data_IF_253942803935
#
_entry.id   IF_253942803935
#
_cell.length_a   1.000
_cell.length_b   1.000
_cell.length_c   1.000
_cell.angle_alpha   90.00
_cell.angle_beta   90.00
_cell.angle_gamma   90.00
#
_symmetry.space_group_name_H-M   'P 1'
#
loop_
_entity.id
_entity.type
_entity.pdbx_description
1 polymer ?
#
# COMPACT_ATOMS: atom_id res chain seq x y z
N UNK A 1 -4.60 -30.69 -6.86
CA UNK A 1 -5.25 -29.72 -7.56
C UNK A 1 -6.74 -29.68 -7.69
N UNK A 2 -6.86 -30.70 -8.02
CA UNK A 2 -8.52 -31.03 -8.27
C UNK A 2 -9.55 -30.51 -7.09
N UNK A 3 -8.86 -31.32 -5.51
CA UNK A 3 -9.41 -30.43 -3.93
C UNK A 3 -9.19 -29.49 -3.63
N UNK A 4 -8.26 -28.80 -4.27
CA UNK A 4 -7.96 -27.11 -3.84
C UNK A 4 -9.26 -26.64 -4.75
N UNK A 5 -9.32 -26.96 -6.19
CA UNK A 5 -9.86 -26.33 -6.57
C UNK A 5 -12.10 -26.27 -6.79
N UNK A 6 -11.80 -27.61 -6.03
CA UNK A 6 -13.19 -27.76 -5.29
C UNK A 6 -13.23 -27.17 -4.38
N UNK A 7 -12.53 -26.92 -3.35
CA UNK A 7 -12.57 -26.13 -1.92
C UNK A 7 -12.58 -24.68 -2.57
N UNK A 8 -11.74 -23.63 -3.17
CA UNK A 8 -11.99 -22.61 -3.58
C UNK A 8 -11.90 -22.10 -5.17
N UNK A 9 -13.07 -21.37 -4.99
CA UNK A 9 -13.66 -21.12 -6.32
C UNK A 9 -12.33 -20.11 -6.66
N UNK A 10 -11.85 -18.70 -6.04
CA UNK A 10 -10.54 -18.19 -6.25
C UNK A 10 -9.49 -18.55 -6.73
N UNK A 11 -9.00 -19.93 -6.27
CA UNK A 11 -7.74 -21.11 -6.69
C UNK A 11 -8.63 -21.31 -8.24
N UNK A 12 -9.38 -21.81 -8.67
CA UNK A 12 -10.02 -22.32 -9.90
C UNK A 12 -9.82 -21.48 -10.76
N UNK A 13 -10.59 -20.11 -10.43
CA UNK A 13 -10.62 -19.09 -10.96
C UNK A 13 -8.99 -18.46 -11.71
N UNK A 14 -8.51 -18.67 -10.67
CA UNK A 14 -6.74 -17.92 -10.95
C UNK A 14 -6.30 -18.96 -11.81
N UNK A 15 -6.16 -20.55 -11.70
CA UNK A 15 -5.86 -21.10 -12.08
C UNK A 15 -5.93 -21.38 -13.90
N UNK A 16 -7.37 -21.12 -14.31
CA UNK A 16 -8.25 -20.97 -15.35
C UNK A 16 -7.81 -20.06 -16.24
N UNK A 17 -7.85 -18.33 -15.96
CA UNK A 17 -7.11 -17.46 -16.23
C UNK A 17 -5.52 -17.35 -15.82
N UNK A 18 -4.78 -17.98 -15.22
CA UNK A 18 -3.36 -17.94 -15.65
C UNK A 18 -2.74 -19.72 -15.54
N UNK A 19 -2.85 -19.94 -16.48
CA UNK A 19 -2.38 -21.32 -16.52
C UNK A 19 -1.11 -22.22 -16.29
N UNK A 20 -0.14 -20.68 -16.31
CA UNK A 20 1.36 -20.43 -15.77
C UNK A 20 1.48 -20.89 -14.22
N UNK A 21 0.78 -20.58 -13.34
CA UNK A 21 -0.04 -20.81 -12.16
C UNK A 21 0.22 -22.45 -11.69
N UNK A 22 0.16 -23.46 -12.35
CA UNK A 22 -0.09 -24.54 -12.48
C UNK A 22 1.37 -25.52 -11.42
N UNK A 23 2.29 -24.49 -12.08
CA UNK A 23 3.48 -25.14 -11.59
C UNK A 23 3.89 -24.99 -9.91
N UNK A 24 3.09 -23.49 -10.02
CA UNK A 24 3.17 -23.48 -8.23
C UNK A 24 2.62 -24.43 -7.89
N UNK A 25 1.29 -25.22 -8.31
CA UNK A 25 0.67 -26.18 -7.29
C UNK A 25 1.53 -27.42 -7.57
N UNK A 26 2.34 -27.46 -8.52
CA UNK A 26 2.99 -29.02 -8.91
C UNK A 26 4.46 -29.31 -7.73
N UNK A 27 4.29 -28.36 -7.08
CA UNK A 27 5.37 -28.38 -5.72
C UNK A 27 4.81 -28.95 -4.62
N UNK A 28 4.30 -29.68 -4.26
CA UNK A 28 3.36 -29.98 -3.20
C UNK A 28 4.31 -29.41 -1.65
N UNK A 29 5.93 -29.62 -1.84
CA UNK A 29 6.84 -29.37 -0.56
C UNK A 29 6.85 -27.82 -0.51
N UNK A 30 6.53 -26.86 -1.28
CA UNK A 30 6.62 -25.71 -1.42
C UNK A 30 4.76 -25.15 -0.81
N UNK A 31 4.11 -26.00 -1.03
CA UNK A 31 2.90 -25.98 -0.53
C UNK A 31 2.51 -26.28 1.01
N UNK A 32 3.48 -26.69 1.67
CA UNK A 32 3.60 -27.10 2.71
C UNK A 32 4.54 -26.42 4.10
N UNK A 33 5.66 -25.74 3.39
CA UNK A 33 6.69 -24.72 3.70
C UNK A 33 6.61 -23.34 2.70
N UNK A 34 5.29 -22.89 3.20
CA UNK A 34 5.58 -21.64 2.42
C UNK A 34 6.87 -21.03 2.88
N UNK A 35 7.06 -19.90 1.88
CA UNK A 35 7.90 -18.97 1.75
C UNK A 35 7.86 -18.03 3.01
N UNK A 36 8.80 -17.32 3.97
CA UNK A 36 8.36 -17.04 5.26
C UNK A 36 8.44 -15.27 4.51
N UNK A 37 7.50 -14.77 4.62
CA UNK A 37 6.88 -13.28 4.35
C UNK A 37 8.21 -12.59 4.39
N UNK A 38 9.26 -12.52 5.72
CA UNK A 38 10.17 -11.95 5.68
C UNK A 38 11.38 -12.02 4.49
N UNK A 39 11.29 -12.68 3.43
CA UNK A 39 11.76 -13.04 2.49
C UNK A 39 11.35 -12.58 0.85
N UNK A 40 10.08 -11.74 1.14
CA UNK A 40 9.16 -11.45 -0.16
C UNK A 40 10.33 -10.15 -0.73
N UNK A 41 10.76 -9.36 -0.26
CA UNK A 41 11.53 -7.94 -0.44
C UNK A 41 12.48 -8.56 -1.60
N UNK A 42 13.21 -9.92 -1.17
CA UNK A 42 14.54 -10.49 -1.86
C UNK A 42 13.65 -11.05 -2.73
N UNK A 43 12.96 -12.24 -2.52
CA UNK A 43 12.45 -13.20 -3.92
C UNK A 43 11.94 -11.73 -5.40
N UNK A 44 10.96 -10.78 -4.55
CA UNK A 44 10.70 -10.04 -5.68
C UNK A 44 11.15 -8.90 -6.36
N UNK A 45 12.54 -8.66 -5.64
CA UNK A 45 13.41 -8.20 -6.06
C UNK A 45 14.49 -8.99 -6.95
N UNK A 46 14.92 -10.40 -6.79
CA UNK A 46 15.58 -11.62 -7.96
C UNK A 46 14.26 -11.50 -8.94
N UNK A 47 13.33 -11.84 -8.54
CA UNK A 47 12.31 -12.36 -9.83
C UNK A 47 12.38 -10.91 -11.00
N UNK A 48 12.26 -9.89 -10.32
CA UNK A 48 11.99 -8.20 -11.37
C UNK A 48 13.63 -7.90 -12.05
N UNK A 49 14.71 -8.55 -11.76
CA UNK A 49 16.13 -8.23 -12.17
C UNK A 49 16.11 -9.50 -13.56
N UNK A 50 15.00 -10.60 -13.53
CA UNK A 50 15.27 -11.50 -14.79
C UNK A 50 14.32 -10.47 -16.09
N UNK A 51 13.61 -9.46 -15.45
CA UNK A 51 12.85 -8.72 -16.87
C UNK A 51 13.70 -7.35 -17.03
N UNK A 52 13.49 -6.72 -18.28
CA UNK A 52 13.98 -5.94 -18.45
C UNK A 52 13.25 -4.75 -18.08
N UNK A 53 14.38 -3.75 -17.31
CA UNK A 53 14.42 -2.69 -16.69
C UNK A 53 13.75 -1.41 -17.54
N UNK A 54 13.66 -1.31 -18.39
CA UNK A 54 13.45 -0.12 -19.33
C UNK A 54 12.04 -0.42 -19.96
N UNK A 55 11.22 -1.10 -19.45
CA UNK A 55 9.89 -1.42 -20.23
C UNK A 55 8.98 -1.56 -18.48
N UNK A 56 7.95 -0.48 -18.85
CA UNK A 56 7.02 -0.16 -17.93
C UNK A 56 5.95 -1.29 -17.59
N UNK A 57 5.60 -1.86 -19.24
CA UNK A 57 4.64 -2.75 -19.09
C UNK A 57 5.03 -4.32 -18.66
N UNK A 58 6.12 -4.07 -18.50
CA UNK A 58 6.71 -5.71 -18.03
C UNK A 58 7.16 -5.61 -16.66
N UNK A 59 7.56 -4.81 -16.39
CA UNK A 59 7.94 -4.45 -14.87
C UNK A 59 6.35 -4.36 -14.28
N UNK A 60 5.05 -3.88 -14.13
CA UNK A 60 3.98 -3.74 -14.10
C UNK A 60 3.31 -5.50 -14.07
N UNK A 61 3.52 -6.09 -15.38
CA UNK A 61 3.02 -7.60 -15.32
C UNK A 61 3.33 -8.30 -14.55
N UNK A 62 5.24 -8.26 -14.49
CA UNK A 62 5.80 -9.04 -13.48
C UNK A 62 5.62 -9.18 -11.96
N UNK A 63 5.59 -7.95 -11.26
CA UNK A 63 4.77 -7.19 -9.87
C UNK A 63 3.46 -7.79 -9.89
N UNK A 64 2.89 -8.32 -10.83
CA UNK A 64 0.89 -9.11 -10.78
C UNK A 64 1.55 -9.99 -10.57
N UNK A 65 2.57 -11.06 -11.56
CA UNK A 65 2.53 -12.63 -11.50
C UNK A 65 2.94 -12.74 -10.44
N UNK A 66 4.08 -11.97 -9.73
CA UNK A 66 4.65 -12.48 -8.68
C UNK A 66 3.48 -12.64 -7.22
N UNK A 67 2.96 -11.63 -7.31
CA UNK A 67 1.70 -11.40 -6.35
C UNK A 67 0.92 -12.50 -6.75
N UNK A 68 0.15 -12.82 -7.78
CA UNK A 68 -0.53 -13.83 -7.64
C UNK A 68 0.35 -15.41 -7.60
N UNK A 69 1.50 -15.50 -8.07
CA UNK A 69 2.53 -17.05 -7.29
C UNK A 69 1.94 -16.95 -6.15
N UNK A 70 2.27 -16.08 -5.37
CA UNK A 70 2.54 -15.54 -3.53
C UNK A 70 1.15 -16.09 -3.06
N UNK A 71 0.44 -15.00 -3.84
CA UNK A 71 -1.34 -15.41 -3.20
C UNK A 71 -1.84 -16.84 -3.56
N UNK A 72 -1.48 -17.80 -5.08
CA UNK A 72 -1.95 -18.75 -4.76
C UNK A 72 -1.27 -19.84 -3.97
N UNK A 73 -0.22 -19.67 -3.74
CA UNK A 73 0.89 -20.68 -2.45
C UNK A 73 -0.02 -20.22 -1.15
N UNK A 74 0.16 -19.29 -0.64
CA UNK A 74 -0.62 -18.97 0.50
C UNK A 74 -1.99 -19.62 0.69
N UNK A 75 -3.01 -19.18 -0.49
CA UNK A 75 -4.32 -19.89 -0.43
C UNK A 75 -4.24 -21.06 -0.34
N UNK A 76 -3.68 -21.97 -0.92
CA UNK A 76 -3.41 -23.19 -1.16
C UNK A 76 -2.68 -24.02 0.35
N UNK A 77 -2.29 -23.29 1.08
CA UNK A 77 -1.08 -23.82 2.54
C UNK A 77 -2.74 -23.65 3.48
N UNK A 78 -3.33 -22.19 2.99
CA UNK A 78 -3.90 -22.02 4.07
C UNK A 78 -5.51 -23.39 3.73
N UNK A 79 -6.12 -23.36 2.68
CA UNK A 79 -6.86 -24.40 2.69
C UNK A 79 -6.26 -25.90 3.01
N UNK A 80 -4.85 -26.19 3.26
CA UNK A 80 -4.38 -27.58 3.45
C UNK A 80 -4.28 -27.70 4.90
N UNK A 81 -4.81 -26.04 5.62
CA UNK A 81 -4.62 -26.27 6.94
C UNK A 81 -3.20 -25.90 7.71
N UNK A 82 -2.13 -25.80 6.59
CA UNK A 82 -0.53 -25.50 7.59
C UNK A 82 -0.72 -24.15 7.99
N UNK A 83 -1.29 -23.03 6.94
CA UNK A 83 -1.13 -21.67 7.72
C UNK A 83 -2.28 -21.47 8.37
N UNK A 84 -2.30 -20.83 9.83
CA UNK A 84 -3.36 -20.31 10.74
C UNK A 84 -3.75 -18.83 9.59
N UNK A 85 -5.36 -18.59 10.31
CA UNK A 85 -5.72 -17.15 9.66
C UNK A 85 -4.51 -16.45 9.88
N UNK A 86 -4.35 -16.08 10.99
CA UNK A 86 -3.09 -14.83 11.21
C UNK A 86 -1.73 -14.78 10.52
N UNK A 87 -1.58 -16.21 9.79
CA UNK A 87 -0.22 -16.31 9.06
C UNK A 87 -0.81 -15.59 8.04
N UNK A 88 -1.73 -16.17 7.35
CA UNK A 88 -2.30 -15.61 6.12
C UNK A 88 -2.46 -14.36 6.05
N UNK A 89 -2.69 -13.76 6.66
CA UNK A 89 -3.11 -12.21 7.06
C UNK A 89 -1.48 -11.49 7.20
N UNK A 90 -0.54 -11.59 7.85
CA UNK A 90 0.87 -11.91 8.21
C UNK A 90 1.41 -11.97 6.35
N UNK A 91 1.43 -12.88 5.98
CA UNK A 91 1.75 -13.19 4.70
C UNK A 91 1.48 -12.09 3.31
N UNK A 92 -0.10 -11.92 3.65
CA UNK A 92 -1.01 -11.35 2.54
C UNK A 92 -0.31 -9.42 2.71
N UNK A 93 0.27 -9.33 4.12
CA UNK A 93 0.39 -7.75 4.28
C UNK A 93 1.53 -7.60 3.93
N UNK A 94 2.73 -8.57 3.90
CA UNK A 94 4.10 -8.27 3.91
C UNK A 94 4.19 -8.53 2.15
N UNK A 95 3.45 -9.01 1.68
CA UNK A 95 3.46 -9.42 0.21
C UNK A 95 2.96 -7.82 -0.44
N UNK A 96 1.89 -6.96 0.31
CA UNK A 96 1.27 -5.69 0.04
C UNK A 96 2.43 -4.90 0.00
N UNK A 97 3.13 -4.95 1.19
CA UNK A 97 4.43 -3.79 1.43
C UNK A 97 5.59 -4.41 0.56
N UNK A 98 5.86 -5.48 0.02
CA UNK A 98 7.28 -6.12 -1.11
C UNK A 98 6.58 -4.98 -2.21
N UNK A 99 5.44 -5.41 -2.73
CA UNK A 99 4.67 -4.71 -3.86
C UNK A 99 4.90 -3.25 -3.93
N UNK A 100 4.67 -2.33 -2.57
CA UNK A 100 4.58 -1.17 -2.32
C UNK A 100 6.08 -0.59 -2.42
N UNK A 101 6.32 -1.12 -2.07
CA UNK A 101 8.39 -0.83 -1.90
C UNK A 101 8.90 -1.23 -3.25
N UNK A 102 8.19 -2.11 -3.94
CA UNK A 102 8.82 -2.11 -5.96
C UNK A 102 8.29 -0.65 -6.75
N UNK A 103 6.67 -0.73 -6.35
CA UNK A 103 6.10 0.42 -7.03
C UNK A 103 6.48 1.90 -6.49
N UNK A 104 7.30 1.98 -5.38
CA UNK A 104 7.83 3.45 -5.31
C UNK A 104 8.89 3.53 -5.29
N UNK A 105 9.64 2.69 -5.43
CA UNK A 105 10.88 2.48 -6.18
C UNK A 105 11.47 2.68 -7.50
N UNK A 106 10.29 2.23 -8.41
CA UNK A 106 10.23 2.42 -9.64
C UNK A 106 9.67 3.28 -10.21
N UNK A 107 8.45 4.22 -9.29
CA UNK A 107 8.14 5.87 -9.84
C UNK A 107 8.82 6.30 -9.28
N UNK A 108 9.59 6.23 -8.17
CA UNK A 108 10.60 7.06 -7.97
C UNK A 108 11.90 7.67 -9.38
N UNK A 109 12.33 6.12 -9.68
CA UNK A 109 13.32 6.17 -10.97
C UNK A 109 12.41 6.91 -12.28
N UNK A 110 11.53 6.96 -12.09
CA UNK A 110 11.02 7.14 -13.57
C UNK A 110 10.57 9.06 -13.58
N UNK A 111 10.09 9.21 -12.39
CA UNK A 111 9.68 10.85 -12.12
C UNK A 111 11.26 11.77 -11.76
N UNK A 112 12.29 10.86 -11.56
CA UNK A 112 13.42 11.48 -11.30
C UNK A 112 14.52 11.51 -13.16
N UNK A 113 14.12 10.69 -13.32
CA UNK A 113 14.76 10.41 -15.27
C UNK A 113 14.19 12.02 -15.56
N UNK A 114 12.45 11.91 -15.41
CA UNK A 114 12.21 13.38 -16.19
C UNK A 114 12.32 14.26 -15.63
N UNK A 115 12.20 14.66 -14.32
CA UNK A 115 12.18 15.85 -13.56
C UNK A 115 13.49 16.23 -12.43
N UNK A 116 14.54 15.43 -12.49
CA UNK A 116 15.60 15.41 -11.74
C UNK A 116 15.16 15.20 -9.84
N UNK A 117 15.92 15.01 -9.18
CA UNK A 117 15.43 14.63 -7.73
C UNK A 117 15.69 16.00 -6.97
N UNK A 118 14.86 16.33 -5.95
CA UNK A 118 14.95 17.63 -4.89
C UNK A 118 16.47 17.79 -4.83
N UNK A 119 16.55 19.25 -4.62
CA UNK A 119 17.95 19.75 -4.57
C UNK A 119 19.00 19.47 -3.39
N UNK A 120 17.87 18.98 -2.03
CA UNK A 120 18.21 18.75 -0.68
C UNK A 120 18.96 17.40 -0.98
N UNK A 121 18.21 16.37 -1.90
CA UNK A 121 18.60 14.95 -2.16
C UNK A 121 19.69 14.31 -3.07
N UNK A 122 20.28 15.63 -3.62
CA UNK A 122 21.15 15.39 -4.64
C UNK A 122 21.99 14.39 -3.88
N UNK A 123 22.85 13.28 -4.68
CA UNK A 123 23.80 12.33 -3.77
C UNK A 123 23.48 11.57 -2.70
N UNK A 124 22.26 11.76 -2.29
CA UNK A 124 21.50 10.99 -1.19
C UNK A 124 20.93 9.85 -1.84
N UNK A 125 20.62 8.81 -0.89
CA UNK A 125 19.80 7.55 -1.17
C UNK A 125 18.52 7.66 -0.42
N UNK A 126 18.43 8.45 0.48
CA UNK A 126 17.08 8.77 0.84
C UNK A 126 16.21 9.90 -0.11
N UNK A 127 14.47 9.26 0.22
CA UNK A 127 13.87 9.66 -0.74
C UNK A 127 12.60 11.05 -0.16
N UNK A 128 12.60 10.97 0.72
CA UNK A 128 12.07 12.28 2.09
C UNK A 128 10.55 11.64 1.77
N UNK A 129 10.14 10.40 1.57
CA UNK A 129 8.61 10.25 1.11
C UNK A 129 8.54 9.09 2.03
N UNK A 130 7.12 9.05 2.49
CA UNK A 130 6.55 7.48 3.47
C UNK A 130 5.35 7.49 3.01
N UNK A 131 4.77 6.29 2.90
CA UNK A 131 3.94 5.97 2.69
C UNK A 131 3.27 5.08 3.76
N UNK A 132 1.84 5.54 4.21
CA UNK A 132 1.25 5.08 5.47
C UNK A 132 0.23 4.31 5.20
N UNK A 133 0.29 2.80 5.51
CA UNK A 133 -0.86 2.03 5.66
C UNK A 133 -1.88 2.48 6.62
N UNK A 134 -2.85 2.37 6.40
CA UNK A 134 -4.40 2.06 7.28
C UNK A 134 -5.34 1.06 7.08
N UNK A 135 -6.11 1.62 8.02
CA UNK A 135 -7.10 0.08 8.01
C UNK A 135 -6.81 -1.35 8.22
N UNK A 136 -6.71 -2.21 7.30
CA UNK A 136 -6.33 -3.80 7.30
C UNK A 136 -4.68 -3.92 7.08
N UNK A 137 -4.37 -3.11 6.21
CA UNK A 137 -2.81 -2.79 5.61
C UNK A 137 -2.11 -2.45 7.35
N UNK A 138 -2.59 -1.50 7.73
CA UNK A 138 -1.78 -0.97 8.94
C UNK A 138 -1.84 -1.40 10.17
N UNK A 139 -3.12 -2.24 10.31
CA UNK A 139 -3.38 -3.48 11.56
C UNK A 139 -2.36 -4.54 11.04
N UNK A 140 -1.73 -5.21 10.13
CA UNK A 140 -1.77 -6.39 9.51
C UNK A 140 -2.32 -7.46 9.41
N UNK A 141 -3.58 -6.81 9.09
CA UNK A 141 -4.87 -7.83 9.20
C UNK A 141 -5.26 -7.85 7.56
N UNK A 142 -4.71 -7.58 6.42
CA UNK A 142 -5.12 -8.25 5.19
C UNK A 142 -5.78 -9.34 4.50
N UNK A 143 -6.51 -9.38 3.79
CA UNK A 143 -6.92 -10.49 3.38
C UNK A 143 -6.92 -10.51 1.84
N UNK A 144 -7.90 -11.73 0.74
CA UNK A 144 -6.98 -11.98 -0.37
C UNK A 144 -7.71 -10.78 -0.86
N UNK A 145 -9.61 -10.21 -1.29
CA UNK A 145 -9.49 -9.43 -1.66
C UNK A 145 -9.82 -7.59 -0.98
N UNK A 146 -8.41 -7.26 -0.06
CA UNK A 146 -8.73 -6.31 0.41
C UNK A 146 -7.87 -5.62 -0.71
N UNK A 147 -8.79 -4.11 0.08
CA UNK A 147 -8.32 -2.52 -1.29
C UNK A 147 -6.67 -2.53 0.08
N UNK A 148 -5.82 -1.64 -0.26
CA UNK A 148 -4.73 -0.69 0.14
C UNK A 148 -5.42 0.74 0.75
N UNK A 149 -5.58 0.89 1.64
CA UNK A 149 -5.66 2.53 2.24
C UNK A 149 -4.39 3.01 2.93
N UNK A 150 -3.78 3.54 2.02
CA UNK A 150 -2.85 4.22 1.33
C UNK A 150 -2.66 5.77 1.60
N UNK A 151 -2.11 6.64 2.34
CA UNK A 151 -1.67 8.00 2.83
C UNK A 151 -0.46 8.35 2.17
N UNK A 152 0.50 9.06 1.39
CA UNK A 152 1.34 9.80 1.00
C UNK A 152 1.76 11.28 1.74
N UNK A 153 3.03 10.79 2.36
CA UNK A 153 3.62 12.01 3.40
C UNK A 153 5.00 12.32 2.61
N UNK A 154 5.75 13.11 2.65
CA UNK A 154 6.57 14.05 2.57
C UNK A 154 7.77 15.02 3.26
N UNK A 155 8.70 14.69 3.34
CA UNK A 155 9.53 15.93 4.08
C UNK A 155 9.66 17.09 2.82
N UNK A 156 8.82 18.30 3.40
CA UNK A 156 8.74 19.71 2.84
C UNK A 156 9.76 20.25 2.95
N UNK A 157 10.79 20.79 1.66
CA UNK A 157 11.57 21.31 1.42
C UNK A 157 11.89 22.54 0.42
N UNK A 158 11.55 23.98 0.66
CA UNK A 158 11.76 24.59 -0.57
C UNK A 158 12.93 24.32 -1.34
N UNK A 159 12.77 24.50 -2.71
CA UNK A 159 14.10 24.46 -3.68
C UNK A 159 13.16 23.70 -4.70
N UNK A 160 13.84 23.48 -6.07
CA UNK A 160 13.54 22.72 -7.14
C UNK A 160 14.25 21.13 -7.13
N UNK A 161 13.83 20.91 -8.17
CA UNK A 161 14.93 19.69 -8.65
C UNK A 161 15.98 19.51 -9.86
N UNK A 162 16.59 18.72 -9.59
CA UNK A 162 18.17 18.97 -10.40
C UNK A 162 18.10 17.83 -11.02
N UNK A 163 19.26 17.60 -12.19
CA UNK A 163 19.07 16.76 -12.99
C UNK A 163 18.66 16.15 -14.37
N UNK A 164 17.35 16.27 -13.95
CA UNK A 164 16.44 16.07 -14.56
C UNK A 164 15.88 16.52 -16.18
N UNK A 165 15.25 16.25 -16.88
CA UNK A 165 14.94 16.75 -18.53
C UNK A 165 14.34 18.61 -18.00
N UNK A 166 13.76 18.45 -17.21
CA UNK A 166 12.63 19.40 -16.90
C UNK A 166 12.30 19.90 -15.33
N UNK A 167 13.27 20.64 -14.96
CA UNK A 167 13.14 21.13 -13.36
C UNK A 167 11.94 21.42 -13.25
N UNK A 168 11.05 21.32 -11.12
CA UNK A 168 10.06 21.52 -10.82
C UNK A 168 10.03 21.82 -9.20
N UNK A 169 9.40 22.49 -8.81
CA UNK A 169 8.91 22.87 -7.43
C UNK A 169 9.30 21.13 -6.72
N UNK A 170 9.96 20.85 -5.58
CA UNK A 170 10.26 19.90 -4.71
C UNK A 170 8.55 19.39 -4.62
N UNK A 171 7.74 19.87 -4.21
CA UNK A 171 6.27 19.73 -3.28
C UNK A 171 5.81 18.99 -4.71
N UNK A 172 5.72 19.80 -5.78
CA UNK A 172 4.97 19.46 -6.89
C UNK A 172 6.02 17.89 -7.66
N UNK A 173 7.19 17.57 -7.54
CA UNK A 173 8.04 16.43 -7.48
C UNK A 173 7.17 15.49 -6.91
N UNK A 174 6.97 15.70 -5.28
CA UNK A 174 6.44 14.76 -4.84
C UNK A 174 4.96 14.40 -5.29
N UNK A 175 4.19 15.36 -5.38
CA UNK A 175 2.54 15.09 -5.95
C UNK A 175 2.96 14.19 -7.10
N UNK A 176 3.63 14.38 -7.47
CA UNK A 176 4.26 13.52 -9.18
C UNK A 176 4.44 12.63 -8.93
N UNK A 177 5.10 12.16 -8.33
CA UNK A 177 5.73 10.85 -7.53
C UNK A 177 4.37 10.22 -6.84
N UNK A 178 3.08 10.49 -6.39
CA UNK A 178 2.59 9.85 -5.84
C UNK A 178 1.40 9.79 -6.83
N UNK A 179 1.40 10.43 -7.90
CA UNK A 179 0.03 10.13 -8.91
C UNK A 179 0.93 9.17 -9.93
N UNK A 180 2.43 9.06 -9.99
CA UNK A 180 2.95 8.13 -10.35
C UNK A 180 2.51 6.63 -10.00
N UNK A 181 2.86 6.60 -9.03
CA UNK A 181 2.24 5.13 -7.94
C UNK A 181 0.87 4.85 -7.62
N UNK A 182 0.08 5.99 -7.79
CA UNK A 182 -1.80 5.09 -7.89
C UNK A 182 -1.75 4.70 -9.21
N UNK A 183 -0.96 5.48 -9.95
CA UNK A 183 -1.43 5.25 -11.59
C UNK A 183 -0.82 3.54 -12.24
N UNK A 184 0.45 3.45 -11.33
CA UNK A 184 0.91 1.77 -11.60
C UNK A 184 0.19 0.41 -10.76
N UNK A 185 -0.63 1.41 -9.73
CA UNK A 185 -1.14 0.30 -9.08
C UNK A 185 -3.22 -0.01 -10.01
N UNK A 186 -3.59 0.98 -10.18
CA UNK A 186 -4.65 1.38 -10.79
C UNK A 186 -4.92 0.66 -12.52
N UNK A 187 -3.79 0.54 -12.66
CA UNK A 187 -3.12 0.59 -14.47
C UNK A 187 -3.90 -0.87 -14.73
N UNK A 188 -4.96 -0.90 -15.94
CA UNK A 188 -5.10 -2.34 -15.90
C UNK A 188 -4.48 -3.01 -17.28
N UNK A 189 -3.97 -3.96 -16.94
CA UNK A 189 -3.19 -4.91 -17.68
C UNK A 189 -4.26 -6.21 -18.21
N UNK A 190 -3.07 -7.21 -19.10
CA UNK A 190 -4.07 -8.67 -19.46
C UNK A 190 -3.60 -9.63 -18.12
N UNK A 191 -2.64 -8.82 -17.07
CA UNK A 191 -2.46 -9.68 -15.90
C UNK A 191 -3.66 -9.49 -14.93
N UNK A 192 -4.66 -8.16 -15.04
CA UNK A 192 -5.17 -7.43 -13.88
C UNK A 192 -4.84 -6.22 -13.69
N UNK A 193 -5.29 -5.59 -12.25
CA UNK A 193 -4.53 -4.72 -11.47
C UNK A 193 -4.14 -5.37 -10.31
N UNK A 194 -3.10 -4.11 -10.08
CA UNK A 194 -1.89 -4.84 -8.71
C UNK A 194 -2.77 -4.89 -7.34
N UNK A 195 -3.34 -4.04 -6.90
CA UNK A 195 -4.21 -3.52 -5.91
C UNK A 195 -5.43 -2.40 -6.60
N UNK A 196 -6.18 -2.56 -5.90
CA UNK A 196 -7.73 -1.40 -5.63
C UNK A 196 -6.45 -0.72 -4.41
N UNK A 197 -6.71 0.62 -4.90
CA UNK A 197 -6.09 1.63 -3.70
C UNK A 197 -7.15 3.27 -2.91
N UNK A 198 -7.67 2.94 -1.92
CA UNK A 198 -7.76 3.66 -1.55
C UNK A 198 -6.92 4.94 -1.00
N UNK A 199 -7.25 6.24 -1.34
CA UNK A 199 -6.82 7.23 -0.59
C UNK A 199 -7.71 8.14 0.06
N UNK A 200 -8.88 7.70 0.32
CA UNK A 200 -9.85 8.58 0.72
C UNK A 200 -9.55 9.19 2.69
N UNK A 201 -8.81 8.39 3.53
CA UNK A 201 -7.80 9.21 4.56
C UNK A 201 -6.82 9.88 4.57
N UNK A 202 -6.44 10.27 3.35
CA UNK A 202 -5.47 11.29 3.00
C UNK A 202 -6.26 13.12 3.72
N UNK A 203 -5.50 14.15 4.33
CA UNK A 203 -6.21 15.39 4.64
C UNK A 203 -7.11 15.57 3.44
N UNK A 204 -7.92 16.43 3.73
CA UNK A 204 -9.29 16.86 2.80
C UNK A 204 -10.28 15.65 1.70
N UNK A 205 -9.40 14.59 2.51
CA UNK A 205 -10.33 13.16 1.92
C UNK A 205 -10.02 13.63 0.31
N UNK A 206 -11.35 13.48 -0.72
CA UNK A 206 -11.15 13.52 -2.30
C UNK A 206 -10.83 14.53 -2.35
N UNK A 207 -10.98 15.73 -1.79
CA UNK A 207 -10.72 17.09 -2.15
C UNK A 207 -9.23 17.58 -2.51
N UNK A 208 -8.43 16.88 -1.24
CA UNK A 208 -7.19 17.16 -0.54
C UNK A 208 -5.83 16.57 -2.14
N UNK A 209 -4.85 17.08 -2.40
CA UNK A 209 -3.84 16.17 -2.44
C UNK A 209 -3.62 15.04 -2.65
N UNK A 210 -3.12 14.43 -3.61
CA UNK A 210 -2.64 12.62 -3.63
C UNK A 210 -1.65 13.12 -2.32
N UNK A 211 -0.74 13.87 -1.80
CA UNK A 211 0.09 14.04 -0.72
C UNK A 211 0.25 15.48 0.17
N UNK A 212 1.28 15.10 1.04
CA UNK A 212 1.23 16.54 1.90
C UNK A 212 2.48 16.62 2.73
N UNK A 213 3.14 17.40 3.00
CA UNK A 213 3.97 17.53 4.07
C UNK A 213 3.79 16.71 5.58
N UNK A 214 4.59 16.29 6.07
CA UNK A 214 4.53 16.06 7.38
C UNK A 214 3.94 16.74 8.38
N UNK A 215 4.93 18.10 8.17
CA UNK A 215 4.10 19.32 8.69
C UNK A 215 2.85 19.47 8.58
N UNK A 216 1.72 19.51 7.30
CA UNK A 216 1.05 19.82 7.38
C UNK A 216 -0.29 18.77 7.73
N UNK A 217 0.32 17.46 7.16
CA UNK A 217 -0.28 16.16 8.30
C UNK A 217 -0.71 16.40 9.46
N UNK A 218 0.30 17.01 9.88
CA UNK A 218 0.24 16.73 11.48
C UNK A 218 -0.63 18.33 12.09
N UNK A 219 -0.60 19.42 11.37
CA UNK A 219 -1.89 20.36 11.30
C UNK A 219 -2.73 20.15 11.41
N UNK A 220 -3.19 19.60 10.29
CA UNK A 220 -4.59 18.94 9.75
C UNK A 220 -5.15 17.84 10.67
N UNK A 221 -4.56 17.18 11.20
CA UNK A 221 -5.13 15.90 12.02
C UNK A 221 -4.75 16.73 13.78
N UNK A 222 -4.34 17.46 14.41
CA UNK A 222 -4.78 18.22 15.31
C UNK A 222 -5.78 19.44 15.52
N UNK A 223 -5.91 19.71 14.17
CA UNK A 223 -7.03 21.01 14.17
C UNK A 223 -7.78 21.38 13.46
N UNK A 224 -7.58 20.52 12.28
CA UNK A 224 -9.30 20.41 11.40
C UNK A 224 -9.73 18.88 10.92
N UNK A 225 -9.02 17.85 11.30
CA UNK A 225 -9.31 16.41 11.16
C UNK A 225 -10.72 15.98 11.95
N UNK A 226 -11.59 15.42 11.25
CA UNK A 226 -12.67 15.01 12.07
C UNK A 226 -12.36 13.35 13.12
N UNK A 227 -13.53 13.73 14.23
CA UNK A 227 -12.91 12.35 14.95
C UNK A 227 -12.64 10.52 14.41
N UNK A 228 -13.85 10.67 13.20
CA UNK A 228 -13.48 8.90 12.61
C UNK A 228 -12.35 9.18 11.98
N UNK A 229 -11.65 10.60 11.26
CA UNK A 229 -9.64 10.24 11.13
C UNK A 229 -9.35 9.92 12.00
N UNK A 230 -8.87 10.89 12.82
CA UNK A 230 -8.28 10.57 14.33
C UNK A 230 -8.58 9.35 14.43
N UNK A 231 -9.51 8.31 14.77
CA UNK A 231 -9.89 7.40 14.97
C UNK A 231 -9.30 6.52 14.20
N UNK A 232 -8.88 6.53 12.56
CA UNK A 232 -8.22 5.78 11.64
C UNK A 232 -6.61 5.46 12.06
N UNK A 233 -6.16 6.71 12.78
CA UNK A 233 -4.74 6.73 13.75
C UNK A 233 -4.23 5.53 13.97
N UNK A 234 -5.65 5.15 14.29
CA UNK A 234 -4.93 3.54 15.82
C UNK A 234 -4.69 2.71 14.70
N UNK A 235 -5.45 2.58 13.86
CA UNK A 235 -4.90 1.66 12.75
C UNK A 235 -3.93 1.71 11.27
N UNK A 236 -2.97 2.64 11.60
CA UNK A 236 -2.21 3.31 10.64
C UNK A 236 -0.66 3.06 11.14
N UNK A 237 0.40 2.72 9.71
CA UNK A 237 1.45 2.11 10.17
C UNK A 237 2.25 3.02 9.04
N UNK A 238 3.56 3.52 9.21
CA UNK A 238 4.66 3.70 8.21
C UNK A 238 5.15 2.65 7.62
N UNK A 239 5.07 2.00 6.21
CA UNK A 239 5.37 1.16 5.82
C UNK A 239 6.38 1.12 4.84
N UNK A 240 6.39 1.99 4.14
CA UNK A 240 7.77 2.97 3.51
C UNK A 240 8.38 3.99 4.05
N UNK A 241 9.48 4.10 3.87
CA UNK A 241 10.19 5.24 4.22
C UNK A 241 11.58 4.98 4.92
N UNK A 242 12.35 6.48 5.00
CA UNK A 242 13.59 6.19 5.72
C UNK A 242 13.01 6.21 7.15
N UNK A 243 14.03 5.78 7.82
CA UNK A 243 13.44 5.88 9.97
C UNK A 243 13.38 6.59 10.38
N UNK A 244 14.07 7.86 10.20
CA UNK A 244 13.58 8.95 10.71
C UNK A 244 12.50 9.50 10.32
N UNK A 245 11.86 9.61 9.15
CA UNK A 245 10.68 10.24 8.59
C UNK A 245 9.48 9.15 9.63
N UNK A 246 9.82 8.06 10.01
CA UNK A 246 9.04 6.99 10.04
C UNK A 246 8.14 7.22 11.71
N UNK A 247 9.95 7.74 12.25
CA UNK A 247 10.05 8.35 13.50
C UNK A 247 9.01 9.40 14.27
N UNK A 248 9.62 10.59 13.10
CA UNK A 248 8.85 11.36 12.90
C UNK A 248 7.10 11.41 12.72
N UNK A 249 6.72 10.56 11.89
CA UNK A 249 5.26 10.09 12.07
C UNK A 249 4.50 9.69 13.13
N UNK A 250 5.38 8.41 13.67
CA UNK A 250 4.79 7.51 14.85
C UNK A 250 5.15 8.90 15.98
N UNK A 251 5.99 10.06 16.28
CA UNK A 251 5.66 10.73 17.25
C UNK A 251 4.17 11.79 16.86
N UNK A 252 3.94 12.42 15.68
CA UNK A 252 2.89 13.05 15.38
C UNK A 252 1.83 12.07 15.66
N UNK A 253 1.50 11.28 15.26
CA UNK A 253 0.22 9.95 15.72
C UNK A 253 0.19 9.70 17.05
N UNK A 254 1.52 9.46 17.52
CA UNK A 254 1.02 9.96 19.45
C UNK A 254 0.59 10.92 19.85
N UNK A 255 1.19 12.17 19.64
CA UNK A 255 1.10 13.36 19.70
C UNK A 255 -0.96 13.45 19.50
N UNK A 256 -1.14 13.23 18.64
CA UNK A 256 -2.49 13.07 18.30
C UNK A 256 -3.56 12.05 18.51
N UNK A 257 -3.29 11.36 19.00
CA UNK A 257 -3.93 10.05 19.71
C UNK A 257 -3.88 10.24 21.20
N UNK A 258 -2.52 11.17 21.60
CA UNK A 258 -3.08 11.21 23.25
C UNK A 258 -3.07 12.65 23.64
N UNK A 259 -4.30 13.48 22.40
CA UNK A 259 -4.46 14.52 22.69
C UNK A 259 -5.79 14.36 23.46
N UNK A 260 -5.71 15.22 24.58
CA UNK A 260 -7.19 15.06 25.63
C UNK A 260 -8.64 15.75 24.96
N UNK A 261 -9.58 14.85 24.65
CA UNK A 261 -11.13 14.91 24.20
C UNK A 261 -11.82 15.22 25.31
N UNK A 262 -12.94 15.90 25.52
CA UNK A 262 -14.28 15.73 25.71
C UNK A 262 -14.60 14.26 25.41
N UNK A 263 -14.94 13.39 26.52
CA UNK A 263 -15.36 12.28 26.40
C UNK A 263 -17.05 11.92 26.44
N UNK A 264 -17.86 13.07 26.83
CA UNK A 264 -19.36 12.90 25.95
C UNK A 264 -19.09 13.67 24.96
N UNK A 265 -18.86 14.66 24.37
CA UNK A 265 -18.67 15.20 23.09
C UNK A 265 -18.20 14.02 21.80
N UNK A 266 -16.71 13.45 22.41
CA UNK A 266 -16.88 12.23 21.62
C UNK A 266 -17.55 11.16 21.45
N UNK A 267 -18.53 10.85 22.55
CA UNK A 267 -19.34 9.88 22.26
C UNK A 267 -20.67 9.88 21.43
N UNK A 268 -21.11 11.43 21.74
CA UNK A 268 -21.70 11.85 20.84
C UNK A 268 -21.50 11.91 19.05
N UNK A 269 -20.35 12.03 18.85
CA UNK A 269 -19.75 11.78 17.57
C UNK A 269 -19.66 10.23 16.80
N UNK A 270 -18.98 9.77 17.65
CA UNK A 270 -18.47 8.41 17.06
C UNK A 270 -20.60 7.59 17.33
N UNK A 271 -21.35 8.09 18.05
CA UNK A 271 -23.43 7.77 17.54
C UNK A 271 -23.56 8.45 16.43
N UNK A 272 -22.96 9.49 16.00
CA UNK A 272 -23.87 9.98 15.12
C UNK A 272 -23.28 9.64 14.06
N UNK A 273 -21.80 9.28 13.72
CA UNK A 273 -21.08 8.63 12.56
C UNK A 273 -21.43 7.27 12.09
N UNK A 274 -21.64 6.42 13.47
CA UNK A 274 -22.50 5.13 13.23
C UNK A 274 -23.72 5.05 12.80
N UNK A 275 -24.62 5.73 13.06
CA UNK A 275 -25.74 6.60 12.57
C UNK A 275 -25.71 6.68 11.08
N UNK A 276 -25.40 7.40 10.35
CA UNK A 276 -24.77 8.04 9.10
C UNK A 276 -24.51 6.57 8.53
N UNK A 277 -23.22 6.17 8.90
CA UNK A 277 -22.57 4.10 8.37
C UNK A 277 -24.12 3.49 8.04
N UNK A 278 -25.16 3.50 9.18
CA UNK A 278 -25.81 2.37 8.78
C UNK A 278 -26.73 3.25 7.98
N UNK A 279 -27.33 4.16 7.92
CA UNK A 279 -28.38 4.56 6.71
C UNK A 279 -27.75 4.40 5.37
N UNK A 280 -25.87 4.74 5.22
CA UNK A 280 -25.73 4.46 3.80
C UNK A 280 -25.48 3.16 3.15
N UNK A 281 -25.40 2.16 4.07
CA UNK A 281 -25.43 0.92 4.32
C UNK A 281 -26.98 0.20 4.04
N UNK A 282 -27.72 0.44 4.43
CA UNK A 282 -29.39 0.92 3.95
C UNK A 282 -29.47 0.86 3.42
N UNK A 283 -29.20 1.96 2.37
CA UNK A 283 -29.53 2.40 1.15
C UNK A 283 -28.71 1.77 0.14
N UNK A 284 -27.51 1.02 0.25
CA UNK A 284 -26.82 -0.19 -0.61
C UNK A 284 -27.29 -1.24 -0.85
N UNK A 285 -28.36 -1.57 -0.63
CA UNK A 285 -28.95 -3.10 -0.30
C UNK A 285 -29.96 -3.11 -1.47
N UNK A 286 -30.62 -2.13 -1.47
CA UNK A 286 -31.71 -1.85 -2.75
C UNK A 286 -30.54 -2.25 -4.38
#
# INVERSE_FOLDING_TARGET
>A
LIELCAQSQMIAEQVARYPILLDELLNTEALRNPLPFTQYPDELKQYMLRLPQDDEEQFIDGLRQFKQSILLRVAAADILGVLPVMKVSDHLTYLAEASIDAVVNFAWQQVSQRFGVPEHLVGKTEKGFLVIGYGKLGGIELGYKSDLDLVFLYQAVEGQTIGGKKSIDSNQFYLRLAQKIVSIFSMNTSAGILYDVDMRLRPSGDAGLLGCSLQAFENYQLNEAWTWEKQALVRSRAIFGETELKAEFEKIRCNVLSAQRDINQLKIEVRDMREKMYEHLSHTKE
#
